data_IF_482234115815
#
_entry.id   IF_482234115815
#
_cell.length_a   1.000
_cell.length_b   1.000
_cell.length_c   1.000
_cell.angle_alpha   90.00
_cell.angle_beta   90.00
_cell.angle_gamma   90.00
#
_symmetry.space_group_name_H-M   'P 1'
#
loop_
_entity.id
_entity.type
_entity.pdbx_description
1 polymer ?
#
# COMPACT_ATOMS: atom_id res chain seq x y z
N UNK A 1 12.28 12.36 -7.97
CA UNK A 1 10.90 11.21 -8.91
C UNK A 1 10.03 11.18 -7.82
N UNK A 2 8.51 11.51 -8.17
CA UNK A 2 7.45 11.58 -7.53
C UNK A 2 7.03 10.18 -7.58
N UNK A 3 7.14 9.08 -6.90
CA UNK A 3 6.97 7.34 -7.06
C UNK A 3 4.94 7.64 -7.13
N UNK A 4 4.68 7.63 -8.47
CA UNK A 4 2.97 7.29 -8.21
C UNK A 4 2.10 5.77 -8.32
N UNK A 5 1.10 6.19 -7.44
CA UNK A 5 0.44 4.77 -7.13
C UNK A 5 -1.13 4.75 -8.01
N UNK A 6 -1.17 3.32 -8.44
CA UNK A 6 -2.63 3.44 -8.83
C UNK A 6 -3.90 3.49 -7.99
N UNK A 7 -4.91 3.35 -8.30
CA UNK A 7 -5.97 3.47 -7.52
C UNK A 7 -5.87 1.94 -6.94
N UNK A 8 -5.85 0.88 -7.61
CA UNK A 8 -5.58 -0.25 -6.85
C UNK A 8 -4.44 -0.50 -5.29
N UNK A 9 -3.43 0.38 -5.95
CA UNK A 9 -2.25 0.39 -5.58
C UNK A 9 -2.42 1.23 -3.82
N UNK A 10 -3.05 2.67 -3.96
CA UNK A 10 -3.56 2.98 -3.05
C UNK A 10 -4.68 2.31 -1.96
N UNK A 11 -5.76 1.95 -2.85
CA UNK A 11 -6.67 1.23 -1.66
C UNK A 11 -5.91 0.19 -1.07
N UNK A 12 -4.81 -0.58 -1.38
CA UNK A 12 -3.89 -1.81 -0.62
C UNK A 12 -3.26 -1.05 0.35
N UNK A 13 -2.62 -0.12 0.10
CA UNK A 13 -1.32 1.06 0.40
C UNK A 13 -2.36 1.53 2.03
N UNK A 14 -3.95 1.97 1.69
CA UNK A 14 -4.04 2.30 2.96
C UNK A 14 -4.54 1.29 3.76
N UNK A 15 -5.09 0.39 4.02
CA UNK A 15 -5.15 -1.00 4.62
C UNK A 15 -3.68 -1.50 5.28
N UNK A 16 -2.43 -1.27 4.92
CA UNK A 16 -1.05 -1.80 5.47
C UNK A 16 -0.95 -0.76 6.92
N UNK A 17 -0.65 -0.95 7.91
CA UNK A 17 0.25 0.08 8.86
C UNK A 17 1.21 0.60 8.64
N UNK A 18 1.05 2.18 9.30
CA UNK A 18 2.72 2.94 8.55
C UNK A 18 3.86 2.02 9.20
N UNK A 19 4.73 2.07 9.22
CA UNK A 19 5.96 1.75 9.81
C UNK A 19 6.31 2.10 11.19
N UNK A 20 5.92 3.46 11.79
CA UNK A 20 5.88 4.01 12.87
C UNK A 20 4.64 3.64 13.74
N UNK A 21 3.93 3.06 13.14
CA UNK A 21 2.91 1.98 14.16
C UNK A 21 3.48 0.43 14.52
N UNK A 22 3.51 -0.04 15.64
CA UNK A 22 4.68 -1.14 16.33
C UNK A 22 4.76 -2.11 15.74
N UNK A 23 3.19 -2.25 15.10
CA UNK A 23 3.25 -3.74 13.77
C UNK A 23 2.73 -3.56 12.83
N UNK A 24 3.45 -3.62 11.90
CA UNK A 24 2.81 -3.79 10.21
C UNK A 24 1.70 -5.27 10.56
N UNK A 25 1.41 -5.71 8.98
CA UNK A 25 0.13 -6.51 9.09
C UNK A 25 1.10 -8.05 8.49
N UNK A 26 0.68 -8.97 8.64
CA UNK A 26 0.69 -10.44 8.12
C UNK A 26 0.19 -10.12 6.75
N UNK A 27 0.59 -10.82 5.67
CA UNK A 27 0.27 -10.82 4.24
C UNK A 27 -1.26 -11.71 4.32
N UNK A 28 -1.06 -13.10 5.10
CA UNK A 28 -2.27 -13.46 5.09
C UNK A 28 -3.10 -12.68 5.79
N UNK A 29 -3.23 -11.86 6.60
CA UNK A 29 -4.50 -10.70 7.06
C UNK A 29 -4.79 -10.17 6.01
N UNK A 30 -3.99 -9.61 5.31
CA UNK A 30 -4.21 -8.79 4.40
C UNK A 30 -5.12 -9.15 3.48
N UNK A 31 -4.61 -10.23 2.79
CA UNK A 31 -5.47 -10.97 1.99
C UNK A 31 -6.71 -10.88 2.32
N UNK A 32 -6.98 -11.53 3.93
CA UNK A 32 -8.77 -12.03 4.13
C UNK A 32 -8.97 -10.66 4.62
N UNK A 33 -8.60 -9.47 4.84
CA UNK A 33 -8.82 -8.15 4.98
C UNK A 33 -9.51 -7.87 3.47
N UNK A 34 -9.09 -7.83 2.39
CA UNK A 34 -8.87 -7.35 1.11
C UNK A 34 -9.92 -8.05 0.26
N UNK A 35 -10.38 -9.37 0.85
CA UNK A 35 -11.33 -10.01 0.06
C UNK A 35 -10.82 -10.28 -1.02
N UNK A 36 -9.77 -10.58 -1.86
CA UNK A 36 -8.70 -10.49 -2.82
C UNK A 36 -8.31 -11.73 -2.82
N UNK A 37 -7.77 -12.02 -4.08
CA UNK A 37 -6.83 -13.17 -4.24
C UNK A 37 -5.57 -13.28 -3.95
N UNK A 38 -4.87 -14.51 -3.00
CA UNK A 38 -3.47 -14.58 -2.57
C UNK A 38 -2.71 -13.84 -3.50
N UNK A 39 -2.50 -14.36 -5.01
CA UNK A 39 -2.06 -14.00 -5.81
C UNK A 39 -2.16 -12.37 -6.74
N UNK A 40 -3.52 -12.06 -6.59
CA UNK A 40 -3.33 -10.39 -7.11
C UNK A 40 -3.00 -9.42 -5.98
N UNK A 41 -3.18 -9.92 -4.69
CA UNK A 41 -2.90 -9.47 -2.98
C UNK A 41 -1.14 -9.04 -3.30
N UNK A 42 -0.48 -10.50 -3.93
CA UNK A 42 0.59 -10.74 -3.72
C UNK A 42 1.57 -9.73 -4.68
N UNK A 43 0.78 -9.93 -6.21
CA UNK A 43 1.40 -8.88 -7.26
C UNK A 43 1.23 -7.57 -7.36
N UNK A 44 0.31 -7.30 -6.19
CA UNK A 44 -0.04 -5.22 -6.06
C UNK A 44 1.08 -5.15 -4.80
N UNK A 45 1.84 -6.29 -4.13
CA UNK A 45 2.10 -5.88 -3.10
C UNK A 45 3.71 -6.07 -3.16
N UNK A 46 3.79 -6.75 -4.37
CA UNK A 46 5.54 -6.75 -5.36
C UNK A 46 5.94 -5.45 -6.20
N UNK A 47 4.35 -4.77 -6.67
CA UNK A 47 4.59 -3.58 -7.68
C UNK A 47 4.88 -2.08 -6.36
N UNK A 48 3.81 -2.86 -5.26
CA UNK A 48 4.38 -1.44 -3.79
C UNK A 48 5.72 -1.46 -3.20
N UNK A 49 6.39 -2.72 -3.45
CA UNK A 49 7.56 -3.20 -3.05
C UNK A 49 8.71 -2.39 -3.95
N UNK A 50 8.89 -3.13 -4.81
CA UNK A 50 9.75 -2.49 -5.93
C UNK A 50 9.36 -0.69 -6.23
N UNK A 51 8.19 -0.20 -5.93
CA UNK A 51 8.30 1.21 -5.53
C UNK A 51 8.58 1.94 -4.10
N UNK A 52 9.36 0.99 -3.47
CA UNK A 52 9.46 1.13 -1.51
C UNK A 52 8.36 1.83 -1.13
N UNK A 53 7.37 1.84 -0.93
CA UNK A 53 6.02 2.25 -0.84
C UNK A 53 5.69 1.35 0.59
N UNK A 54 6.42 0.08 0.45
CA UNK A 54 6.01 -1.05 1.72
C UNK A 54 7.70 -1.47 1.87
N UNK A 55 7.66 -2.00 3.23
CA UNK A 55 8.69 -2.68 3.78
C UNK A 55 8.32 -4.11 3.80
N UNK A 56 9.15 -5.46 3.76
CA UNK A 56 8.74 -6.67 4.04
C UNK A 56 9.96 -7.12 5.15
N UNK A 57 9.34 -8.14 5.95
CA UNK A 57 10.28 -9.09 6.47
C UNK A 57 11.44 -9.60 5.58
N UNK A 58 11.54 -9.82 4.44
CA UNK A 58 12.18 -10.24 3.58
C UNK A 58 13.33 -9.41 2.51
N UNK A 59 13.02 -7.83 3.27
CA UNK A 59 13.51 -6.26 2.58
C UNK A 59 12.81 -6.39 1.04
N UNK A 60 12.97 -7.71 0.02
CA UNK A 60 12.25 -7.82 -1.30
C UNK A 60 11.18 -8.49 -0.93
N UNK A 61 10.08 -7.97 -1.98
CA UNK A 61 8.33 -8.89 -1.38
C UNK A 61 8.73 -10.10 -2.39
N UNK A 62 8.88 -11.22 -1.77
CA UNK A 62 8.87 -12.74 -2.19
C UNK A 62 7.63 -13.66 -1.90
N UNK A 63 7.65 -15.27 -1.95
CA UNK A 63 6.70 -16.02 -1.65
C UNK A 63 6.70 -16.50 0.15
N UNK A 64 8.26 -16.43 0.13
CA UNK A 64 8.57 -16.22 2.10
C UNK A 64 8.53 -14.63 2.58
N UNK A 65 7.68 -13.83 2.16
CA UNK A 65 7.60 -13.06 3.04
C UNK A 65 6.41 -13.09 3.60
N UNK A 66 5.94 -12.80 4.89
CA UNK A 66 5.20 -12.75 5.55
C UNK A 66 4.56 -11.86 6.66
N UNK A 67 5.04 -10.56 6.39
CA UNK A 67 4.25 -9.42 7.13
C UNK A 67 4.70 -8.15 5.89
N UNK A 68 3.95 -7.01 6.28
CA UNK A 68 4.80 -6.16 5.56
C UNK A 68 3.77 -4.89 6.01
N UNK A 69 4.66 -3.50 6.09
CA UNK A 69 4.15 -2.08 6.64
C UNK A 69 4.98 -1.07 5.33
N UNK A 70 4.16 -0.07 5.66
CA UNK A 70 4.28 1.70 4.91
C UNK A 70 5.40 1.45 5.07
N UNK A 71 6.24 2.01 4.07
CA UNK A 71 7.60 3.15 4.19
C UNK A 71 7.30 4.48 4.25
N UNK A 72 7.91 5.81 4.99
CA UNK A 72 7.62 6.69 5.31
C UNK A 72 7.19 7.41 3.31
N UNK A 73 7.88 7.04 2.35
CA UNK A 73 7.44 7.37 0.98
C UNK A 73 5.95 6.80 0.78
N UNK A 74 5.71 5.68 1.29
CA UNK A 74 4.38 5.12 1.35
C UNK A 74 3.21 6.21 2.18
N UNK A 75 3.67 6.44 3.05
CA UNK A 75 2.94 7.53 4.18
C UNK A 75 3.00 8.93 3.33
N UNK A 76 3.71 9.23 2.69
CA UNK A 76 3.95 10.46 1.83
C UNK A 76 2.87 10.27 1.04
N UNK A 77 3.40 9.21 -0.26
CA UNK A 77 2.35 8.92 -1.76
C UNK A 77 0.88 8.33 -1.01
N UNK A 78 0.35 7.82 -0.25
CA UNK A 78 -1.32 7.97 0.38
C UNK A 78 -1.65 9.24 0.83
N UNK A 79 -1.14 10.34 1.69
CA UNK A 79 -1.23 11.54 2.18
C UNK A 79 -1.83 12.37 1.06
N UNK A 80 -0.61 12.25 -0.27
CA UNK A 80 -0.65 13.29 -1.34
C UNK A 80 -1.67 13.08 -2.18
N UNK A 81 -1.72 11.75 -2.63
CA UNK A 81 -2.64 11.66 -3.58
C UNK A 81 -3.87 11.38 -3.23
N UNK A 82 -4.13 10.93 -1.61
CA UNK A 82 -5.64 10.60 -1.17
C UNK A 82 -6.15 12.12 -1.04
N UNK A 83 -5.21 13.25 -0.55
CA UNK A 83 -6.05 14.36 -0.57
C UNK A 83 -5.99 15.09 -2.01
N UNK A 84 -5.40 14.79 -3.04
CA UNK A 84 -5.90 15.18 -4.58
C UNK A 84 -7.19 14.49 -4.81
N UNK A 85 -7.29 13.24 -4.64
CA UNK A 85 -8.28 13.02 -5.08
C UNK A 85 -9.67 13.33 -4.10
N UNK A 86 -9.48 13.69 -3.34
CA UNK A 86 -10.67 14.38 -2.64
C UNK A 86 -11.04 15.74 -3.49
N UNK A 87 -10.08 16.93 -3.91
CA UNK A 87 -9.89 18.19 -4.28
C UNK A 87 -10.46 17.97 -5.41
N UNK A 88 -10.59 17.29 -6.51
CA UNK A 88 -11.32 16.60 -7.62
C UNK A 88 -12.67 16.12 -7.33
N UNK A 89 -13.22 15.57 -6.56
CA UNK A 89 -14.31 15.76 -6.44
C UNK A 89 -15.09 16.59 -5.68
N UNK A 90 -14.64 17.39 -5.14
CA UNK A 90 -15.48 18.88 -4.95
C UNK A 90 -15.20 19.66 -5.86
N UNK A 91 -14.48 19.67 -7.07
CA UNK A 91 -14.68 20.71 -7.94
C UNK A 91 -15.17 20.36 -9.29
N UNK A 92 -15.50 18.93 -9.42
CA UNK A 92 -17.00 18.41 -10.04
C UNK A 92 -18.01 18.64 -9.65
N UNK A 93 -18.10 19.56 -8.33
CA UNK A 93 -19.77 19.11 -8.11
C UNK A 93 -20.26 21.04 -7.55
N UNK A 94 -19.55 21.48 -8.04
CA UNK A 94 -19.66 23.40 -8.19
C UNK A 94 -19.53 23.59 -10.02
#
# INVERSE_FOLDING_TARGET
>A
MIKRATKQELMVLRRIPSANETHGIEIAELIDLLRASPSATRHVLLRLSEKQLIRTDTQEMSERSHWCARTDAGDHVLMTQSAKSMRNLYRDAA
#
